data_IF_406908744883
#
_entry.id   IF_406908744883
#
_cell.length_a   1.000
_cell.length_b   1.000
_cell.length_c   1.000
_cell.angle_alpha   90.00
_cell.angle_beta   90.00
_cell.angle_gamma   90.00
#
_symmetry.space_group_name_H-M   'P 1'
#
loop_
_entity.id
_entity.type
_entity.pdbx_description
1 polymer ?
#
# COMPACT_ATOMS: atom_id res chain seq x y z
N UNK A 1 -10.09 -32.42 -23.36
CA UNK A 1 -10.12 -31.70 -24.83
C UNK A 1 -9.31 -30.34 -23.67
N UNK A 2 -9.58 -29.79 -23.16
CA UNK A 2 -9.43 -28.16 -22.10
C UNK A 2 -7.90 -28.11 -22.05
N UNK A 3 -7.03 -29.83 -21.89
CA UNK A 3 -5.79 -29.53 -21.65
C UNK A 3 -4.67 -29.40 -22.90
N UNK A 4 -5.83 -29.95 -23.90
CA UNK A 4 -4.78 -29.27 -25.40
C UNK A 4 -4.67 -28.39 -26.03
N UNK A 5 -5.98 -27.43 -25.61
CA UNK A 5 -5.79 -26.07 -26.26
C UNK A 5 -5.14 -25.25 -25.03
N UNK A 6 -4.67 -24.80 -24.12
CA UNK A 6 -4.02 -24.54 -23.05
C UNK A 6 -2.20 -24.81 -23.45
N UNK A 7 -1.78 -25.98 -23.84
CA UNK A 7 -0.86 -26.18 -24.59
C UNK A 7 -0.46 -25.73 -25.53
N UNK A 8 -1.72 -25.93 -27.01
CA UNK A 8 -1.53 -24.76 -27.96
C UNK A 8 -1.23 -23.17 -27.74
N UNK A 9 -2.36 -22.88 -27.18
CA UNK A 9 -2.37 -21.48 -26.74
C UNK A 9 -0.92 -21.08 -26.25
N UNK A 10 -0.34 -21.89 -24.91
CA UNK A 10 0.84 -21.61 -24.69
C UNK A 10 2.10 -21.36 -25.79
N UNK A 11 2.02 -22.85 -26.72
CA UNK A 11 2.86 -23.07 -27.85
C UNK A 11 2.81 -21.77 -28.83
N UNK A 12 1.44 -21.01 -28.94
CA UNK A 12 1.11 -20.28 -29.75
C UNK A 12 1.36 -18.64 -29.58
N UNK A 13 1.76 -18.64 -28.09
CA UNK A 13 2.16 -17.45 -26.93
C UNK A 13 4.00 -17.37 -26.90
N UNK A 14 4.41 -18.52 -27.60
CA UNK A 14 5.83 -18.47 -27.25
C UNK A 14 6.59 -18.84 -28.31
N UNK A 15 5.41 -18.84 -29.87
CA UNK A 15 5.71 -18.83 -31.25
C UNK A 15 5.60 -17.24 -31.83
N UNK A 16 5.35 -16.47 -31.11
CA UNK A 16 4.74 -15.29 -31.52
C UNK A 16 6.08 -14.35 -31.09
N UNK A 17 6.89 -14.92 -30.25
CA UNK A 17 8.46 -14.30 -29.82
C UNK A 17 9.43 -13.72 -30.39
N UNK A 18 9.56 -14.15 -31.76
CA UNK A 18 10.64 -13.86 -32.73
C UNK A 18 10.44 -12.67 -33.18
N UNK A 19 10.00 -11.74 -32.68
CA UNK A 19 9.52 -10.41 -33.57
C UNK A 19 10.53 -9.51 -32.86
N UNK A 20 11.12 -8.78 -33.19
CA UNK A 20 12.15 -7.48 -32.74
C UNK A 20 11.48 -6.69 -31.93
N UNK A 21 11.51 -6.65 -30.60
CA UNK A 21 10.78 -5.99 -29.42
C UNK A 21 9.53 -6.44 -28.44
N UNK A 22 9.38 -7.82 -28.42
CA UNK A 22 8.96 -8.71 -27.34
C UNK A 22 9.59 -9.29 -26.17
N UNK A 23 9.90 -8.81 -24.78
CA UNK A 23 10.41 -9.34 -23.68
C UNK A 23 9.52 -10.13 -22.75
N UNK A 24 9.62 -11.48 -22.35
CA UNK A 24 9.29 -11.93 -21.21
C UNK A 24 9.56 -11.42 -20.11
N UNK A 25 8.70 -10.73 -19.15
CA UNK A 25 8.86 -9.91 -17.84
C UNK A 25 8.12 -10.94 -16.96
N UNK A 26 8.91 -11.13 -15.66
CA UNK A 26 8.67 -12.04 -14.64
C UNK A 26 8.55 -11.03 -13.25
N UNK A 27 8.33 -11.91 -12.23
CA UNK A 27 9.04 -11.03 -10.77
C UNK A 27 8.66 -12.06 -9.91
N UNK A 28 9.35 -12.39 -8.78
CA UNK A 28 8.82 -13.11 -7.38
C UNK A 28 8.85 -11.93 -6.53
N UNK A 29 7.81 -12.47 -5.83
CA UNK A 29 8.38 -11.36 -4.14
C UNK A 29 7.16 -12.11 -3.65
N UNK A 30 8.77 -12.65 -2.32
CA UNK A 30 8.26 -13.30 -1.34
C UNK A 30 8.42 -12.52 -0.04
N UNK A 31 7.55 -12.24 1.18
CA UNK A 31 7.89 -12.24 2.48
C UNK A 31 7.38 -13.22 3.82
N UNK A 32 7.95 -13.21 4.49
CA UNK A 32 7.53 -13.94 5.60
C UNK A 32 7.24 -12.59 6.82
N UNK A 33 6.70 -12.58 7.88
CA UNK A 33 6.42 -11.96 9.02
C UNK A 33 6.21 -12.24 10.26
N UNK A 34 6.62 -11.96 11.07
CA UNK A 34 6.31 -11.98 12.28
C UNK A 34 5.78 -10.84 12.86
N UNK A 35 4.80 -10.78 14.12
CA UNK A 35 4.43 -9.53 14.82
C UNK A 35 3.72 -10.00 16.05
N UNK A 36 4.52 -10.04 17.21
CA UNK A 36 3.99 -9.79 18.43
C UNK A 36 3.59 -8.54 18.83
N UNK A 37 2.18 -8.32 19.30
CA UNK A 37 1.50 -6.92 19.94
C UNK A 37 1.05 -7.04 20.72
N UNK A 38 1.24 -6.35 21.79
CA UNK A 38 1.00 -6.47 23.27
C UNK A 38 0.63 -4.75 23.78
N UNK A 39 -0.13 -4.66 24.76
CA UNK A 39 -0.34 -3.39 25.18
C UNK A 39 -1.38 -2.24 24.21
N UNK A 40 -2.39 -3.43 23.60
CA UNK A 40 -3.73 -3.29 23.15
C UNK A 40 -5.06 -2.95 23.69
N UNK A 41 -5.94 -2.54 23.15
CA UNK A 41 -7.45 -2.18 23.68
C UNK A 41 -8.89 -3.22 22.49
N UNK A 42 -9.77 -3.32 22.88
CA UNK A 42 -11.27 -3.50 22.35
C UNK A 42 -10.82 -3.74 20.32
N UNK A 43 -10.13 -2.14 20.11
CA UNK A 43 -10.38 -2.22 18.28
C UNK A 43 -8.69 -2.45 18.38
N UNK A 44 -7.56 -2.92 19.02
CA UNK A 44 -6.23 -3.32 18.59
C UNK A 44 -6.29 -3.94 19.69
N UNK A 45 -6.56 -5.74 19.69
CA UNK A 45 -6.39 -6.57 20.68
C UNK A 45 -4.94 -6.98 20.73
N UNK A 46 -4.32 -7.48 22.00
CA UNK A 46 -3.12 -8.42 21.79
C UNK A 46 -3.03 -9.78 20.66
N UNK A 47 -2.35 -9.59 19.87
CA UNK A 47 -2.43 -10.58 18.95
C UNK A 47 -0.60 -10.86 18.73
N UNK A 48 -0.58 -12.56 18.64
CA UNK A 48 0.59 -12.90 17.85
C UNK A 48 0.63 -13.53 16.05
N UNK A 49 0.71 -13.11 15.61
CA UNK A 49 0.77 -13.57 14.35
C UNK A 49 1.63 -13.74 13.27
N UNK A 50 2.06 -14.56 12.46
CA UNK A 50 2.96 -14.94 11.66
C UNK A 50 2.83 -15.69 10.43
N UNK A 51 2.91 -15.12 8.88
CA UNK A 51 2.62 -15.57 7.92
C UNK A 51 3.62 -15.17 6.98
N UNK A 52 3.46 -16.14 5.68
CA UNK A 52 4.26 -15.91 4.56
C UNK A 52 3.26 -15.54 3.48
N UNK A 53 3.84 -14.70 3.27
CA UNK A 53 3.43 -14.40 1.38
C UNK A 53 4.57 -14.57 -0.15
N UNK A 54 3.68 -15.20 -0.90
CA UNK A 54 4.73 -15.53 -1.97
C UNK A 54 3.67 -14.65 -3.12
N UNK A 55 4.05 -13.71 -4.40
CA UNK A 55 3.63 -13.06 -5.24
C UNK A 55 4.44 -13.12 -6.19
N UNK A 56 4.50 -14.67 -7.59
CA UNK A 56 4.76 -14.59 -8.36
C UNK A 56 4.01 -13.99 -10.00
N UNK A 57 4.79 -13.19 -10.31
CA UNK A 57 3.97 -12.63 -11.83
C UNK A 57 4.92 -12.57 -13.18
N UNK A 58 3.97 -13.23 -13.80
CA UNK A 58 4.66 -12.96 -14.84
C UNK A 58 4.06 -12.24 -16.71
N UNK A 59 4.41 -11.98 -17.70
CA UNK A 59 3.90 -11.24 -18.40
C UNK A 59 4.75 -11.16 -19.89
N UNK A 60 3.97 -10.61 -20.82
CA UNK A 60 4.67 -9.69 -22.08
C UNK A 60 4.87 -8.41 -21.98
N UNK A 61 6.09 -7.82 -22.45
CA UNK A 61 6.10 -6.49 -22.66
C UNK A 61 6.45 -6.36 -24.27
N UNK A 62 5.96 -5.12 -24.83
CA UNK A 62 6.05 -4.90 -26.15
C UNK A 62 6.94 -3.23 -26.04
N UNK A 63 7.73 -3.18 -26.81
CA UNK A 63 8.74 -1.71 -26.53
C UNK A 63 9.93 -1.81 -25.54
N UNK A 64 9.82 -1.18 -24.96
CA UNK A 64 10.71 -0.51 -23.75
C UNK A 64 10.45 -0.29 -22.73
N UNK A 65 11.42 0.08 -21.58
CA UNK A 65 11.01 0.30 -20.19
C UNK A 65 10.43 2.04 -19.99
N UNK A 66 10.90 2.85 -21.10
CA UNK A 66 10.24 3.67 -21.37
C UNK A 66 8.87 4.08 -21.99
N UNK A 67 8.83 3.08 -22.98
CA UNK A 67 7.89 3.54 -24.43
C UNK A 67 7.02 1.95 -24.36
N UNK A 68 6.22 1.98 -24.12
CA UNK A 68 5.87 0.28 -24.39
C UNK A 68 4.35 -0.09 -23.50
N UNK A 69 4.12 -1.42 -23.70
CA UNK A 69 2.62 -2.36 -23.55
C UNK A 69 3.13 -2.99 -22.74
N UNK A 70 2.75 -3.69 -21.46
CA UNK A 70 2.51 -5.23 -20.83
C UNK A 70 1.68 -5.49 -20.42
N UNK A 71 1.64 -6.42 -20.66
CA UNK A 71 0.66 -7.16 -20.32
C UNK A 71 1.29 -8.29 -18.87
N UNK A 72 0.57 -8.21 -18.11
CA UNK A 72 1.37 -9.39 -16.75
C UNK A 72 0.11 -9.73 -16.06
N UNK A 73 -0.12 -11.20 -15.60
CA UNK A 73 -0.54 -11.51 -14.41
C UNK A 73 0.39 -12.80 -13.55
N UNK A 74 -0.38 -12.89 -12.59
CA UNK A 74 0.38 -13.67 -11.23
C UNK A 74 -0.96 -13.54 -10.05
N UNK A 75 -0.30 -13.82 -8.88
CA UNK A 75 -1.29 -14.44 -7.92
C UNK A 75 -0.38 -13.87 -6.64
N UNK A 76 -1.43 -13.29 -5.75
CA UNK A 76 -0.39 -13.37 -4.12
C UNK A 76 -1.35 -14.03 -3.58
N UNK A 77 -0.70 -14.86 -2.84
CA UNK A 77 -1.30 -16.09 -1.92
C UNK A 77 -0.52 -15.87 -0.48
N UNK A 78 -1.10 -15.66 0.48
CA UNK A 78 -1.04 -15.20 1.81
C UNK A 78 -1.38 -16.45 2.41
N UNK A 79 -0.32 -17.20 3.25
CA UNK A 79 -0.56 -17.93 4.19
C UNK A 79 -0.24 -17.62 5.81
N UNK A 80 -1.60 -17.70 6.53
CA UNK A 80 -0.89 -17.72 7.84
C UNK A 80 -0.21 -18.98 8.67
N UNK A 81 1.21 -19.02 9.07
CA UNK A 81 2.07 -20.46 9.77
C UNK A 81 1.16 -21.10 11.22
N UNK A 82 0.10 -20.36 11.36
CA UNK A 82 -0.12 -21.52 13.06
C UNK A 82 -1.98 -21.48 12.20
N UNK A 83 -2.11 -21.88 11.01
CA UNK A 83 -3.72 -21.75 11.07
C UNK A 83 -3.45 -23.17 9.78
N UNK A 84 -5.02 -23.18 9.32
CA UNK A 84 -4.61 -24.68 8.24
C UNK A 84 -4.70 -24.20 7.15
N UNK A 85 -4.02 -24.98 5.85
CA UNK A 85 -4.03 -24.20 4.81
C UNK A 85 -5.23 -23.64 3.91
N UNK A 86 -6.85 -23.84 4.42
CA UNK A 86 -7.91 -23.51 3.93
C UNK A 86 -8.06 -21.93 4.23
N UNK A 87 -7.07 -21.29 5.65
CA UNK A 87 -7.05 -20.24 5.81
C UNK A 87 -6.40 -19.01 4.44
N UNK A 88 -5.17 -19.51 3.81
CA UNK A 88 -4.70 -18.78 2.58
C UNK A 88 -5.82 -18.47 2.35
N UNK A 89 -5.20 -16.53 1.68
CA UNK A 89 -6.11 -16.04 0.77
C UNK A 89 -5.46 -15.68 -0.24
N UNK A 90 -5.94 -15.88 -1.51
CA UNK A 90 -5.29 -16.02 -3.07
C UNK A 90 -6.37 -14.73 -3.75
N UNK A 91 -5.17 -13.88 -3.85
CA UNK A 91 -5.35 -12.86 -4.69
C UNK A 91 -5.09 -12.79 -6.22
N UNK A 92 -5.59 -12.93 -7.23
CA UNK A 92 -5.26 -13.09 -8.61
C UNK A 92 -4.60 -11.31 -9.18
N UNK A 93 -3.84 -11.53 -9.66
CA UNK A 93 -3.01 -10.36 -10.26
C UNK A 93 -3.48 -10.50 -12.32
N UNK A 94 -3.89 -9.12 -12.31
CA UNK A 94 -4.25 -9.18 -14.29
C UNK A 94 -4.38 -8.18 -14.70
N UNK A 95 -3.48 -7.32 -15.43
CA UNK A 95 -3.35 -6.20 -15.09
C UNK A 95 -2.57 -5.38 -16.76
N UNK A 96 -3.00 -5.11 -17.91
CA UNK A 96 -2.41 -3.95 -18.86
C UNK A 96 -1.57 -3.02 -18.04
N UNK A 97 -0.40 -2.79 -18.70
CA UNK A 97 0.33 -1.42 -18.22
C UNK A 97 0.60 -0.84 -19.31
N UNK A 98 0.47 0.76 -19.79
CA UNK A 98 0.85 1.59 -20.37
C UNK A 98 1.96 2.79 -19.84
N UNK A 99 3.47 2.83 -20.64
CA UNK A 99 4.48 3.69 -20.38
C UNK A 99 4.97 4.15 -21.98
N UNK A 100 4.61 5.87 -21.38
CA UNK A 100 4.97 6.75 -22.87
C UNK A 100 5.36 7.99 -21.65
N UNK A 101 6.79 8.69 -21.98
CA UNK A 101 6.88 9.42 -21.82
C UNK A 101 7.12 10.35 -20.20
N UNK A 102 7.46 9.58 -18.74
CA UNK A 102 7.41 9.26 -17.85
C UNK A 102 5.50 8.74 -17.05
N UNK A 103 4.58 9.15 -18.29
CA UNK A 103 3.51 8.28 -18.34
C UNK A 103 3.09 6.52 -17.68
N UNK A 104 2.50 6.21 -16.78
CA UNK A 104 2.15 4.92 -16.52
C UNK A 104 1.19 4.81 -16.17
N UNK A 105 0.53 3.79 -16.83
CA UNK A 105 -1.20 3.76 -16.71
C UNK A 105 -1.47 2.79 -16.68
N UNK A 106 -2.13 1.73 -15.45
CA UNK A 106 -2.37 0.21 -15.37
C UNK A 106 -3.73 0.54 -14.88
N UNK A 107 -3.85 -0.87 -15.84
CA UNK A 107 -5.55 -0.92 -15.85
C UNK A 107 -5.69 -2.58 -15.77
N UNK A 108 -6.64 -2.87 -14.29
CA UNK A 108 -6.99 -4.15 -14.14
C UNK A 108 -7.02 -4.40 -12.56
N UNK A 109 -6.51 -5.59 -12.55
CA UNK A 109 -6.26 -6.15 -11.11
C UNK A 109 -4.73 -5.65 -10.24
N UNK A 110 -4.34 -4.48 -10.15
CA UNK A 110 -2.69 -4.31 -10.20
C UNK A 110 -2.77 -4.02 -8.77
N UNK A 111 -1.21 -5.25 -8.64
CA UNK A 111 -0.43 -4.75 -6.70
C UNK A 111 -0.23 -3.40 -6.55
N UNK A 112 -0.43 -3.54 -5.32
CA UNK A 112 -0.55 -2.20 -4.53
C UNK A 112 1.11 -1.75 -4.36
N UNK A 113 1.86 -2.74 -4.72
CA UNK A 113 3.58 -2.48 -5.02
C UNK A 113 3.81 -1.40 -6.39
N UNK A 114 2.65 -1.32 -6.93
CA UNK A 114 3.07 -0.27 -8.50
C UNK A 114 3.02 0.62 -8.22
N UNK A 115 2.66 0.96 -6.85
CA UNK A 115 2.28 2.77 -6.85
C UNK A 115 3.76 3.38 -6.67
N UNK A 116 3.73 4.59 -6.96
CA UNK A 116 5.50 5.11 -6.81
C UNK A 116 5.28 5.38 -5.59
N UNK A 117 4.40 6.06 -4.44
CA UNK A 117 4.30 5.92 -2.94
C UNK A 117 3.30 5.43 -2.79
N UNK A 118 3.68 4.89 -1.06
CA UNK A 118 2.23 4.24 -0.41
C UNK A 118 1.41 5.37 0.27
N UNK A 119 0.05 5.14 0.62
CA UNK A 119 -0.38 5.74 0.84
C UNK A 119 0.04 6.25 2.89
N UNK A 120 0.13 6.60 3.43
CA UNK A 120 0.36 6.57 4.97
C UNK A 120 -0.58 6.50 5.36
N UNK A 121 -0.42 5.81 6.54
CA UNK A 121 -1.18 4.54 7.76
C UNK A 121 -2.35 5.35 8.12
N UNK A 122 -2.71 6.59 8.35
CA UNK A 122 -4.04 7.67 8.75
C UNK A 122 -5.23 7.56 7.11
N UNK A 123 -4.89 7.21 5.62
CA UNK A 123 -5.44 6.89 5.25
C UNK A 123 -5.45 5.42 4.32
N UNK A 124 -4.26 4.46 5.46
CA UNK A 124 -4.11 2.79 4.88
C UNK A 124 -3.65 2.48 6.10
N UNK A 125 -4.20 1.51 6.53
CA UNK A 125 -3.52 0.66 7.98
C UNK A 125 -2.47 -0.72 7.29
N UNK A 126 -2.00 -0.38 7.94
CA UNK A 126 -0.57 -1.75 7.56
C UNK A 126 -1.00 -3.12 7.45
N UNK A 127 -1.91 -3.79 7.86
CA UNK A 127 -2.82 -4.62 7.67
C UNK A 127 -3.42 -4.89 5.91
N UNK A 128 -4.00 -3.44 5.41
CA UNK A 128 -4.64 -3.29 3.95
C UNK A 128 -3.86 -3.86 3.06
N UNK A 129 -2.32 -4.24 3.09
CA UNK A 129 -1.27 -4.02 2.31
C UNK A 129 -1.35 -5.74 1.67
N UNK A 130 -1.69 -6.54 3.04
CA UNK A 130 -1.39 -8.06 2.95
C UNK A 130 -2.92 -8.35 2.78
N UNK A 131 -4.15 -7.65 2.90
CA UNK A 131 -5.67 -8.22 3.48
C UNK A 131 -6.23 -8.00 1.84
N UNK A 132 -5.67 -6.55 1.09
CA UNK A 132 -6.20 -6.15 -0.31
C UNK A 132 -4.97 -5.26 -0.73
N UNK A 133 -3.65 -6.68 -1.54
CA UNK A 133 -2.53 -6.76 -1.70
C UNK A 133 -2.86 -5.92 -3.42
N UNK A 134 -4.21 -5.48 -3.82
CA UNK A 134 -4.88 -5.35 -4.92
C UNK A 134 -5.36 -3.82 -5.13
N UNK A 135 -4.91 -3.09 -6.34
CA UNK A 135 -5.74 -2.40 -6.60
C UNK A 135 -6.96 -2.78 -7.93
N UNK A 136 -8.14 -2.95 -7.59
CA UNK A 136 -8.89 -3.14 -8.73
C UNK A 136 -9.31 -2.12 -9.56
N UNK A 137 -9.03 -1.43 -10.46
CA UNK A 137 -8.88 -0.50 -11.27
C UNK A 137 -8.44 0.26 -12.45
N UNK A 138 -8.19 0.87 -12.10
CA UNK A 138 -6.98 2.22 -12.61
C UNK A 138 -6.07 2.76 -11.82
N UNK A 139 -4.71 2.73 -11.75
CA UNK A 139 -3.37 4.02 -11.52
C UNK A 139 -2.86 4.28 -12.74
N UNK A 140 -2.66 5.77 -12.64
CA UNK A 140 -2.23 6.30 -13.47
C UNK A 140 -1.32 7.29 -12.69
N UNK A 141 0.36 7.50 -13.36
CA UNK A 141 1.19 7.72 -12.69
C UNK A 141 1.70 8.56 -13.58
N UNK A 142 2.31 10.38 -13.08
CA UNK A 142 3.43 10.67 -13.88
C UNK A 142 4.52 10.81 -12.99
N UNK A 143 5.56 10.40 -13.73
CA UNK A 143 7.15 10.27 -13.34
C UNK A 143 7.81 10.63 -14.11
N UNK A 144 8.53 11.80 -15.03
CA UNK A 144 9.74 12.04 -15.57
C UNK A 144 10.78 11.89 -15.28
N UNK A 145 10.98 12.30 -14.10
CA UNK A 145 12.56 13.20 -12.89
C UNK A 145 11.99 12.52 -11.79
N UNK A 146 12.24 11.40 -11.03
CA UNK A 146 12.14 11.15 -9.74
C UNK A 146 12.28 11.99 -8.44
N UNK A 147 13.53 12.59 -9.17
CA UNK A 147 14.25 13.72 -8.32
C UNK A 147 13.43 15.74 -8.11
N UNK A 148 12.33 15.61 -9.05
CA UNK A 148 11.47 16.80 -9.26
C UNK A 148 9.81 16.27 -8.86
N UNK A 149 9.82 15.18 -8.81
CA UNK A 149 8.61 14.60 -7.79
C UNK A 149 7.79 13.44 -8.55
N UNK A 150 6.75 13.49 -8.44
CA UNK A 150 5.53 12.53 -8.82
C UNK A 150 4.29 12.72 -8.92
N UNK A 151 3.23 12.72 -9.55
CA UNK A 151 1.70 12.65 -9.41
C UNK A 151 1.41 11.34 -9.48
N UNK A 152 0.28 10.68 -8.84
CA UNK A 152 -0.85 9.88 -9.27
C UNK A 152 -2.08 9.72 -8.80
N UNK A 153 -2.53 9.05 -9.31
CA UNK A 153 -4.16 8.40 -9.06
C UNK A 153 -4.48 7.44 -8.92
N UNK A 154 -5.47 7.24 -7.94
CA UNK A 154 -5.89 5.26 -8.54
C UNK A 154 -7.50 5.27 -8.30
N UNK A 155 -8.14 4.51 -8.91
CA UNK A 155 -9.74 4.28 -8.35
C UNK A 155 -9.72 2.72 -8.16
N UNK A 156 -9.91 2.02 -7.29
CA UNK A 156 -9.84 0.89 -6.72
C UNK A 156 -11.87 0.32 -5.98
N UNK A 157 -12.20 -0.74 -6.92
CA UNK A 157 -13.39 -0.87 -6.31
C UNK A 157 -13.28 -1.82 -5.89
N UNK A 158 -13.37 -1.83 -4.52
CA UNK A 158 -12.79 -2.83 -3.55
C UNK A 158 -13.85 -4.00 -3.61
N UNK A 159 -15.20 -3.31 -3.84
CA UNK A 159 -16.47 -4.68 -3.59
C UNK A 159 -17.46 -3.95 -4.23
N UNK A 160 -17.71 -5.17 -5.17
CA UNK A 160 -19.41 -5.01 -5.87
C UNK A 160 -20.24 -5.03 -5.12
N UNK A 161 -21.48 -4.37 -5.40
CA UNK A 161 -22.87 -4.61 -4.73
C UNK A 161 -22.91 -6.09 -4.71
N UNK A 162 -23.58 -6.66 -3.36
CA UNK A 162 -24.82 -7.95 -3.86
C UNK A 162 -25.97 -7.84 -2.69
N UNK A 163 -27.09 -8.68 -2.76
CA UNK A 163 -28.03 -8.64 -1.91
C UNK A 163 -27.86 -7.87 -0.50
N UNK A 164 -26.80 -8.69 0.30
CA UNK A 164 -26.02 -8.17 1.42
C UNK A 164 -24.68 -7.91 1.42
N UNK A 165 -24.12 -7.49 0.74
CA UNK A 165 -23.05 -6.72 0.45
C UNK A 165 -23.05 -5.21 -0.33
N UNK A 166 -22.52 -4.41 0.60
CA UNK A 166 -22.74 -2.90 0.06
C UNK A 166 -21.08 -2.64 -0.91
N UNK A 167 -21.44 -2.00 -2.06
CA UNK A 167 -20.69 -1.40 -2.70
C UNK A 167 -19.46 -0.56 -2.40
N UNK A 168 -18.84 -0.99 -2.67
CA UNK A 168 -17.35 0.01 -2.19
C UNK A 168 -16.28 0.53 -3.14
N UNK A 169 -15.68 1.44 -3.23
CA UNK A 169 -14.60 2.22 -3.69
C UNK A 169 -13.93 3.30 -3.09
N UNK A 170 -12.21 3.45 -3.69
CA UNK A 170 -11.81 3.84 -3.12
C UNK A 170 -11.02 5.18 -4.33
N UNK A 171 -10.66 6.67 -4.33
CA UNK A 171 -10.47 7.10 -4.87
C UNK A 171 -9.02 7.60 -4.09
N UNK A 172 -7.62 7.46 -4.80
CA UNK A 172 -6.96 8.35 -3.65
C UNK A 172 -6.00 9.44 -5.11
N UNK A 173 -5.65 10.54 -4.94
CA UNK A 173 -4.83 11.56 -5.35
C UNK A 173 -3.32 11.49 -4.94
N UNK A 174 -2.28 11.34 -4.90
CA UNK A 174 -0.98 11.80 -4.70
C UNK A 174 0.20 12.23 -5.03
N UNK A 175 0.79 13.29 -4.36
CA UNK A 175 1.71 13.95 -5.31
C UNK A 175 2.37 14.63 -4.47
N UNK A 176 4.20 14.74 -4.90
CA UNK A 176 5.03 15.51 -4.30
C UNK A 176 5.61 16.12 -5.47
N UNK A 177 5.91 17.46 -5.57
CA UNK A 177 7.14 18.49 -6.20
C UNK A 177 8.20 18.68 -5.07
N UNK A 178 9.38 18.54 -5.79
CA UNK A 178 10.46 19.22 -5.23
C UNK A 178 11.09 20.22 -5.52
N UNK A 179 11.73 21.30 -4.54
CA UNK A 179 12.65 22.14 -4.71
C UNK A 179 13.57 21.93 -4.25
N UNK A 180 14.89 21.68 -5.06
CA UNK A 180 15.92 20.97 -4.45
C UNK A 180 15.82 19.90 -3.16
N UNK A 181 15.92 19.91 -1.38
CA UNK A 181 15.76 18.76 -0.58
C UNK A 181 14.40 18.45 -0.03
N UNK A 182 13.66 20.43 -0.46
CA UNK A 182 12.50 21.09 0.00
C UNK A 182 11.03 20.34 -0.91
N UNK A 183 10.33 19.69 -0.64
CA UNK A 183 8.65 19.27 -1.27
C UNK A 183 7.83 19.45 -0.45
N UNK A 184 6.75 19.84 -1.59
CA UNK A 184 5.30 20.09 -1.36
C UNK A 184 4.26 19.06 -1.79
N UNK A 185 3.47 18.35 -1.34
CA UNK A 185 3.03 17.83 -1.87
C UNK A 185 1.39 16.73 -1.06
N UNK A 186 0.67 16.20 -1.03
CA UNK A 186 0.11 15.62 -0.27
C UNK A 186 -1.11 14.70 -0.81
N UNK A 187 -2.10 14.25 -0.29
CA UNK A 187 -2.81 13.34 -0.56
C UNK A 187 -4.22 13.86 -0.27
N UNK A 188 -5.26 13.21 -1.21
CA UNK A 188 -6.95 13.73 -1.30
C UNK A 188 -7.26 12.23 -1.63
N UNK A 189 -7.78 11.55 -0.40
CA UNK A 189 -8.46 10.37 -0.50
C UNK A 189 -10.09 10.52 -0.34
N UNK A 190 -11.13 9.59 -0.96
CA UNK A 190 -12.55 9.74 -1.01
C UNK A 190 -12.96 7.67 -1.26
N UNK A 191 -13.05 7.60 0.05
CA UNK A 191 -13.71 6.31 0.13
C UNK A 191 -15.69 6.91 -0.02
N UNK A 192 -16.16 5.64 -0.42
CA UNK A 192 -17.57 5.44 -0.45
C UNK A 192 -17.99 4.16 -0.52
N UNK A 193 -19.32 4.17 0.70
CA UNK A 193 -19.97 2.68 1.04
C UNK A 193 -21.26 2.93 0.49
N UNK A 194 -21.60 2.36 -0.48
CA UNK A 194 -22.88 2.23 -0.89
C UNK A 194 -24.21 1.53 -0.06
N UNK A 195 -25.13 1.28 -0.41
CA UNK A 195 -26.24 0.61 0.23
C UNK A 195 -26.34 -1.39 -0.34
N UNK A 196 -26.04 -2.35 0.41
CA UNK A 196 -26.44 -3.24 0.16
C UNK A 196 -27.75 -3.41 -0.71
N UNK A 197 -28.40 -4.71 -2.08
CA UNK A 197 -29.04 -4.17 -2.38
C UNK A 197 -30.28 -4.61 -1.60
N UNK A 198 -30.55 -5.78 -0.61
CA UNK A 198 -31.38 -5.75 0.13
C UNK A 198 -30.70 -5.20 1.31
N UNK A 199 -30.86 -3.65 1.60
CA UNK A 199 -30.22 -2.83 2.68
C UNK A 199 -31.19 -2.92 3.67
N UNK A 200 -30.98 -3.65 5.05
CA UNK A 200 -31.40 -4.10 5.95
C UNK A 200 -31.93 -1.96 6.33
N UNK A 201 -33.20 -1.65 7.48
CA UNK A 201 -33.27 -0.53 8.22
C UNK A 201 -32.36 -0.12 8.58
N UNK A 202 -32.18 1.66 8.43
CA UNK A 202 -30.92 1.99 8.60
C UNK A 202 -29.66 2.08 8.36
N UNK A 203 -29.19 1.07 7.18
CA UNK A 203 -28.18 0.98 6.38
C UNK A 203 -28.23 1.98 5.34
N UNK A 204 -27.17 3.12 5.67
CA UNK A 204 -27.03 4.36 4.62
C UNK A 204 -25.90 4.14 4.06
N UNK A 205 -26.00 5.27 2.86
CA UNK A 205 -24.99 5.60 2.20
C UNK A 205 -23.53 6.28 2.92
N UNK A 206 -22.70 6.13 2.87
CA UNK A 206 -21.57 6.61 3.65
C UNK A 206 -20.54 7.15 2.88
N UNK A 207 -19.91 8.65 3.48
CA UNK A 207 -18.67 8.88 2.02
C UNK A 207 -17.58 9.29 3.51
N UNK A 208 -16.16 9.17 2.65
CA UNK A 208 -15.17 9.30 3.99
C UNK A 208 -14.10 10.28 2.73
N UNK A 209 -13.79 11.72 2.90
CA UNK A 209 -13.29 12.36 2.31
C UNK A 209 -12.13 12.83 3.09
N UNK A 210 -10.78 12.48 3.06
CA UNK A 210 -9.89 12.87 3.66
C UNK A 210 -8.63 14.09 2.63
N UNK A 211 -8.10 14.88 3.26
CA UNK A 211 -7.28 16.10 2.59
C UNK A 211 -6.34 16.23 3.33
N UNK A 212 -4.87 16.21 3.26
CA UNK A 212 -3.71 16.35 3.40
C UNK A 212 -2.56 17.33 2.75
N UNK A 213 -2.27 18.08 2.74
CA UNK A 213 -1.66 19.01 2.32
C UNK A 213 -0.30 19.11 3.21
N UNK A 214 0.85 18.42 2.96
CA UNK A 214 2.31 18.20 3.04
C UNK A 214 3.52 18.97 2.76
N UNK A 215 4.15 19.35 3.24
CA UNK A 215 5.57 19.74 3.29
C UNK A 215 6.62 18.95 3.84
N UNK A 216 7.85 18.62 3.31
CA UNK A 216 8.87 17.95 3.72
C UNK A 216 10.26 18.61 3.33
N UNK A 217 10.97 17.35 3.91
CA UNK A 217 12.57 17.65 3.35
C UNK A 217 13.19 16.31 3.82
N UNK A 218 14.03 16.16 2.55
CA UNK A 218 14.37 14.77 2.51
C UNK A 218 16.14 15.45 2.25
N UNK A 219 17.07 14.51 3.19
CA UNK A 219 18.40 15.04 2.91
C UNK A 219 19.07 13.50 3.15
N UNK A 220 19.75 13.27 1.90
CA UNK A 220 20.96 12.14 1.61
C UNK A 220 21.98 12.72 2.53
N UNK A 221 22.29 12.59 3.79
CA UNK A 221 23.87 12.81 4.41
C UNK A 221 24.99 12.22 4.12
N UNK A 222 24.65 11.20 3.36
CA UNK A 222 26.01 10.06 3.35
C UNK A 222 25.28 8.98 2.58
N UNK A 223 26.21 8.05 1.62
CA UNK A 223 25.49 6.68 0.97
C UNK A 223 24.53 5.61 1.56
N UNK A 224 25.02 5.94 3.19
CA UNK A 224 24.25 4.87 3.80
C UNK A 224 23.69 6.39 5.04
N UNK A 225 23.30 7.44 5.14
CA UNK A 225 22.75 7.87 6.04
C UNK A 225 21.95 8.94 5.35
N UNK A 226 20.45 9.15 5.73
CA UNK A 226 19.36 10.10 5.23
C UNK A 226 18.68 10.50 6.44
N UNK A 227 18.17 11.66 6.27
CA UNK A 227 16.96 12.34 7.39
C UNK A 227 16.24 12.61 6.40
N UNK A 228 14.91 12.53 6.58
CA UNK A 228 13.42 12.52 6.09
C UNK A 228 12.70 13.29 7.36
N UNK A 229 11.99 14.73 7.27
CA UNK A 229 11.26 15.59 8.19
C UNK A 229 9.96 15.64 6.47
N UNK A 230 8.87 15.62 7.51
CA UNK A 230 7.53 15.94 6.67
C UNK A 230 6.24 16.37 7.91
N UNK A 231 5.50 17.24 7.28
CA UNK A 231 4.71 17.67 8.19
C UNK A 231 3.33 18.31 7.38
N UNK A 232 1.84 18.37 7.92
CA UNK A 232 1.16 19.04 7.33
C UNK A 232 0.03 19.23 8.00
N UNK A 233 -1.21 19.10 7.96
CA UNK A 233 -2.74 19.71 8.08
C UNK A 233 -3.22 18.19 7.42
N UNK A 234 -3.91 17.44 8.42
CA UNK A 234 -5.49 16.61 7.61
C UNK A 234 -6.42 16.75 8.33
N UNK A 235 -7.48 17.33 6.97
CA UNK A 235 -9.00 17.38 7.60
C UNK A 235 -10.06 16.12 6.89
N UNK A 236 -10.60 15.74 8.03
CA UNK A 236 -11.26 14.25 7.38
C UNK A 236 -12.65 14.57 7.45
N UNK A 237 -13.21 14.46 6.40
CA UNK A 237 -15.08 14.91 6.09
C UNK A 237 -15.79 13.48 5.84
N UNK A 238 -16.63 13.12 6.85
CA UNK A 238 -17.21 11.79 7.47
C UNK A 238 -18.72 12.28 7.13
N UNK A 239 -19.46 11.41 6.65
CA UNK A 239 -21.08 11.71 6.24
C UNK A 239 -21.49 10.03 6.31
N UNK A 240 -23.08 10.19 6.93
CA UNK A 240 -23.56 9.09 7.20
C UNK A 240 -25.21 9.30 6.47
N UNK A 241 -25.11 9.55 4.97
CA UNK A 241 -26.42 9.98 4.08
C UNK A 241 -27.75 9.55 5.12
N UNK A 242 -27.86 8.63 6.04
CA UNK A 242 -29.21 8.10 6.55
C UNK A 242 -29.14 8.95 8.35
N UNK A 243 -28.51 9.17 8.29
CA UNK A 243 -28.34 10.60 10.02
C UNK A 243 -28.59 12.30 8.86
N UNK A 244 -29.49 13.17 9.83
CA UNK A 244 -29.77 14.00 9.72
C UNK A 244 -28.55 15.18 10.06
N UNK A 245 -27.34 14.47 10.73
CA UNK A 245 -25.98 15.20 11.12
C UNK A 245 -25.13 16.00 10.31
N UNK A 246 -25.14 15.42 9.03
CA UNK A 246 -24.69 16.22 7.92
C UNK A 246 -23.42 15.96 7.51
N UNK A 247 -22.19 16.68 7.45
CA UNK A 247 -20.57 16.47 7.74
C UNK A 247 -20.23 16.44 8.67
N UNK A 248 -19.46 15.49 8.98
CA UNK A 248 -18.20 15.16 10.72
C UNK A 248 -17.11 15.95 9.74
N UNK A 249 -16.57 16.61 10.38
CA UNK A 249 -15.35 17.49 9.64
C UNK A 249 -14.13 17.57 10.71
N UNK A 250 -13.35 16.35 11.50
CA UNK A 250 -12.13 16.73 12.42
C UNK A 250 -11.04 17.11 11.39
N UNK A 251 -10.17 18.28 12.55
CA UNK A 251 -8.82 18.01 11.92
C UNK A 251 -7.84 17.73 12.53
N UNK A 252 -6.55 17.82 12.15
CA UNK A 252 -5.23 17.57 13.01
C UNK A 252 -4.50 18.10 12.51
N UNK A 253 -2.75 17.89 12.93
CA UNK A 253 -1.51 17.98 12.78
C UNK A 253 -0.96 16.76 12.21
N UNK A 254 -0.28 16.15 11.69
CA UNK A 254 0.50 15.13 11.34
C UNK A 254 2.00 15.91 11.07
N UNK A 255 3.09 15.15 11.89
CA UNK A 255 4.24 15.31 11.89
C UNK A 255 4.81 13.90 11.48
N UNK A 256 5.92 13.56 10.84
CA UNK A 256 6.81 12.57 10.70
C UNK A 256 8.53 12.74 10.62
N UNK A 257 9.41 12.19 11.19
CA UNK A 257 10.73 12.49 11.32
C UNK A 257 11.58 10.86 10.95
N UNK A 258 12.15 10.45 10.20
CA UNK A 258 12.24 9.42 9.47
C UNK A 258 14.32 9.33 9.29
N UNK A 259 14.83 9.08 10.19
CA UNK A 259 16.55 9.03 10.08
C UNK A 259 17.11 7.30 9.58
N UNK A 260 17.94 7.36 8.89
CA UNK A 260 18.76 6.02 8.91
C UNK A 260 20.47 6.27 8.91
N UNK A 261 20.69 5.32 9.33
CA UNK A 261 22.40 5.14 9.61
C UNK A 261 22.73 4.09 9.12
N UNK A 262 23.10 3.41 8.58
CA UNK A 262 23.96 2.48 7.99
C UNK A 262 23.00 1.04 8.15
N UNK A 263 23.02 0.27 8.97
CA UNK A 263 21.87 -0.64 9.52
C UNK A 263 21.02 -0.38 10.16
N UNK A 264 20.80 0.96 10.97
CA UNK A 264 19.69 1.44 11.43
C UNK A 264 18.77 2.16 10.95
N UNK A 265 17.87 2.02 11.23
CA UNK A 265 16.84 3.23 10.72
C UNK A 265 15.40 3.44 12.50
N UNK A 266 15.16 4.65 12.31
CA UNK A 266 14.09 4.74 13.17
C UNK A 266 13.11 6.07 12.40
N UNK A 267 12.35 6.23 12.74
CA UNK A 267 11.12 7.01 12.32
C UNK A 267 10.13 7.16 13.39
N UNK A 268 10.13 8.32 13.36
CA UNK A 268 8.54 9.25 14.61
C UNK A 268 7.50 9.20 14.01
N UNK A 269 6.61 9.35 13.71
CA UNK A 269 4.92 9.75 13.43
C UNK A 269 4.30 10.47 14.95
N UNK A 270 3.81 11.69 14.27
CA UNK A 270 2.74 12.11 15.47
C UNK A 270 1.62 12.64 14.54
N UNK A 271 0.56 12.41 15.55
CA UNK A 271 -0.91 13.13 15.22
C UNK A 271 -1.79 13.35 16.24
N UNK A 272 -1.85 14.68 16.52
CA UNK A 272 -2.51 15.54 16.91
C UNK A 272 -3.27 16.35 16.54
N UNK A 273 -4.76 16.02 16.92
CA UNK A 273 -6.58 17.04 16.86
C UNK A 273 -7.43 15.98 17.45
N UNK A 274 -8.58 15.98 16.36
CA UNK A 274 -9.74 15.49 16.87
C UNK A 274 -9.68 13.36 16.23
N UNK A 275 -11.07 13.05 16.83
CA UNK A 275 -11.01 11.37 16.47
C UNK A 275 -11.26 12.02 14.71
N UNK A 276 -10.33 11.73 14.18
CA UNK A 276 -10.12 11.38 12.32
C UNK A 276 -11.18 10.99 12.16
N UNK A 277 -11.82 9.41 12.54
CA UNK A 277 -12.93 8.60 12.08
C UNK A 277 -13.99 8.50 12.96
N UNK A 278 -14.78 9.62 13.14
CA UNK A 278 -16.34 9.35 13.64
C UNK A 278 -17.03 8.69 13.76
N UNK A 279 -17.42 7.88 12.36
CA UNK A 279 -17.82 6.94 12.35
C UNK A 279 -17.27 5.64 12.64
N UNK A 280 -16.13 5.01 12.95
CA UNK A 280 -15.60 4.00 13.11
C UNK A 280 -16.29 2.70 13.61
N UNK A 281 -16.98 3.50 14.64
CA UNK A 281 -17.56 2.47 15.10
C UNK A 281 -19.14 2.25 15.07
N UNK A 282 -19.30 2.71 14.05
CA UNK A 282 -20.18 2.14 13.05
C UNK A 282 -19.58 1.24 12.16
N UNK A 283 -18.97 1.58 11.25
CA UNK A 283 -18.28 0.93 9.89
C UNK A 283 -17.20 0.66 9.77
N UNK A 284 -15.89 1.05 10.67
CA UNK A 284 -14.94 0.04 11.07
C UNK A 284 -14.18 0.57 9.62
N UNK A 285 -13.33 -0.43 9.40
CA UNK A 285 -12.83 -0.89 7.86
C UNK A 285 -13.66 -0.89 6.96
N UNK A 286 -14.49 -1.10 6.89
CA UNK A 286 -15.39 -1.17 5.51
C UNK A 286 -15.73 0.34 5.06
N UNK A 287 -15.34 1.18 5.79
CA UNK A 287 -15.29 2.58 5.41
C UNK A 287 -14.40 3.21 5.44
N UNK A 288 -12.83 3.16 6.87
CA UNK A 288 -12.31 4.06 6.88
C UNK A 288 -10.99 2.93 6.68
N UNK A 289 -10.10 3.01 5.60
CA UNK A 289 -8.95 1.95 5.33
C UNK A 289 -7.78 2.34 6.04
N UNK A 290 -7.58 3.64 6.94
CA UNK A 290 -6.90 4.10 8.15
C UNK A 290 -6.29 3.03 8.91
N UNK A 291 -5.45 3.39 9.78
CA UNK A 291 -5.47 2.93 10.89
C UNK A 291 -6.16 3.48 12.38
N UNK A 292 -6.78 2.50 13.20
CA UNK A 292 -7.53 2.68 14.50
C UNK A 292 -7.14 3.67 15.30
N UNK A 293 -5.66 3.65 15.01
CA UNK A 293 -4.82 4.46 16.21
C UNK A 293 -5.04 5.85 15.94
N UNK A 294 -5.84 6.45 14.93
CA UNK A 294 -6.35 7.88 14.60
C UNK A 294 -7.93 7.83 15.08
N UNK A 295 -8.20 7.61 15.56
CA UNK A 295 -9.74 7.15 16.43
C UNK A 295 -9.48 8.32 17.40
N UNK A 296 -7.87 8.44 18.40
CA UNK A 296 -7.14 8.96 19.30
C UNK A 296 -7.08 10.49 18.80
N UNK A 297 -7.21 11.62 19.85
CA UNK A 297 -7.00 12.50 19.28
C UNK A 297 -5.39 13.22 19.27
N UNK A 298 -4.82 12.02 20.23
CA UNK A 298 -3.30 12.43 19.80
C UNK A 298 -2.81 11.21 19.92
N UNK A 299 -1.52 11.09 18.92
CA UNK A 299 -1.00 9.25 18.38
C UNK A 299 0.04 9.97 18.55
N UNK A 300 1.27 8.74 18.77
CA UNK A 300 2.94 8.49 18.66
C UNK A 300 3.02 7.32 17.86
N UNK A 301 3.67 7.03 17.42
CA UNK A 301 4.24 5.92 16.80
C UNK A 301 5.93 6.52 16.65
N UNK A 302 6.63 5.38 17.43
CA UNK A 302 8.07 5.13 17.09
C UNK A 302 8.34 4.19 16.07
N UNK A 303 8.94 4.07 15.42
CA UNK A 303 10.04 2.68 14.75
C UNK A 303 11.00 2.49 14.72
N UNK A 304 11.55 1.55 15.71
CA UNK A 304 13.06 1.65 15.54
C UNK A 304 13.32 -0.13 14.84
N UNK A 305 14.08 0.02 13.68
CA UNK A 305 14.73 -0.92 13.29
C UNK A 305 15.79 -1.17 12.85
N UNK A 306 16.10 -2.07 12.60
CA UNK A 306 17.67 -3.19 12.06
C UNK A 306 17.29 -3.97 11.60
N UNK A 307 18.26 -3.74 10.30
CA UNK A 307 17.95 -4.19 9.00
C UNK A 307 19.60 -5.44 8.95
N UNK A 308 19.22 -6.66 9.71
CA UNK A 308 20.77 -7.70 9.91
C UNK A 308 21.20 -7.92 8.80
N UNK A 309 20.32 -8.49 7.43
CA UNK A 309 20.82 -8.55 6.44
C UNK A 309 20.00 -7.81 5.30
N UNK A 310 21.16 -6.90 4.75
CA UNK A 310 20.37 -6.56 2.94
C UNK A 310 21.27 -6.26 1.94
N UNK A 311 20.86 -7.44 0.82
CA UNK A 311 21.36 -7.66 -0.26
C UNK A 311 21.09 -7.18 -1.66
N UNK A 312 21.28 -7.67 -2.25
CA UNK A 312 20.15 -7.29 -3.38
C UNK A 312 19.43 -7.36 -3.38
N UNK A 313 18.73 -8.85 -3.03
CA UNK A 313 17.74 -9.58 -3.22
C UNK A 313 16.75 -9.69 -1.63
N UNK A 314 17.62 -9.99 -0.58
CA UNK A 314 17.08 -10.02 0.30
C UNK A 314 17.50 -8.66 1.42
N UNK A 315 15.93 -8.44 1.94
CA UNK A 315 16.12 -8.07 3.13
C UNK A 315 15.55 -8.67 4.64
N UNK A 316 16.70 -8.79 5.63
CA UNK A 316 15.86 -9.13 6.87
C UNK A 316 16.18 -8.22 8.07
N UNK A 317 14.85 -7.63 8.40
CA UNK A 317 15.02 -7.45 9.74
C UNK A 317 14.03 -7.27 10.86
N UNK A 318 14.48 -6.82 12.19
CA UNK A 318 13.61 -6.73 13.43
C UNK A 318 13.28 -5.38 13.58
N UNK A 319 12.22 -5.19 14.00
CA UNK A 319 11.46 -3.31 14.66
C UNK A 319 11.10 -3.70 16.05
N UNK A 320 11.28 -2.60 16.99
CA UNK A 320 10.32 -2.70 18.01
C UNK A 320 9.64 -1.51 17.97
N UNK A 321 8.53 -1.25 17.36
CA UNK A 321 7.23 -0.41 17.33
C UNK A 321 6.51 -0.07 18.71
N UNK A 322 6.82 1.15 19.23
CA UNK A 322 5.86 1.90 20.44
C UNK A 322 4.59 2.63 19.53
N UNK A 323 3.51 2.34 20.41
CA UNK A 323 1.98 3.48 20.01
C UNK A 323 2.30 3.73 21.57
N UNK A 324 1.42 4.95 21.14
CA UNK A 324 1.31 5.91 22.09
C UNK A 324 -0.02 6.61 21.82
N UNK A 325 -1.22 6.36 22.72
CA UNK A 325 -2.36 7.43 22.04
C UNK A 325 -2.98 8.15 23.82
N UNK A 326 -3.75 8.67 23.54
CA UNK A 326 -4.52 9.47 24.38
C UNK A 326 -4.90 8.16 25.84
N UNK A 327 -4.86 7.10 25.60
CA UNK A 327 -5.36 5.64 25.90
C UNK A 327 -5.09 4.49 26.66
N UNK A 328 -3.82 4.21 25.52
CA UNK A 328 -3.11 3.11 25.27
C UNK A 328 -1.78 3.61 25.30
N UNK A 329 -0.59 2.21 25.56
CA UNK A 329 0.67 2.40 25.04
C UNK A 329 0.83 1.30 25.00
N UNK A 330 1.05 0.62 23.62
CA UNK A 330 1.28 -0.77 22.79
C UNK A 330 2.69 -0.64 22.55
N UNK A 331 3.19 -2.25 22.90
CA UNK A 331 4.60 -2.48 21.74
C UNK A 331 4.25 -3.55 21.17
N UNK A 332 5.03 -3.35 19.98
CA UNK A 332 5.14 -4.40 18.49
C UNK A 332 6.34 -4.80 18.73
N UNK A 333 6.95 -5.85 18.61
CA UNK A 333 8.13 -6.65 18.29
C UNK A 333 7.89 -7.81 16.89
N UNK A 334 8.73 -7.06 15.73
CA UNK A 334 8.66 -7.93 15.13
C UNK A 334 9.69 -8.04 14.17
N UNK A 335 9.31 -9.27 13.62
CA UNK A 335 10.65 -10.07 12.23
C UNK A 335 10.10 -9.78 11.08
N UNK A 336 10.96 -9.69 10.00
CA UNK A 336 10.39 -9.99 8.65
C UNK A 336 11.62 -10.05 7.95
N UNK A 337 11.02 -10.94 7.09
CA UNK A 337 12.36 -11.20 5.51
C UNK A 337 11.17 -11.46 4.57
N UNK A 338 11.94 -10.58 3.65
CA UNK A 338 11.65 -10.26 2.37
C UNK A 338 12.76 -10.67 1.08
N UNK A 339 12.51 -11.51 0.25
CA UNK A 339 12.89 -11.80 -0.86
C UNK A 339 12.55 -11.43 -2.49
N UNK A 340 12.90 -10.30 -3.46
CA UNK A 340 12.40 -9.65 -4.27
C UNK A 340 13.12 -10.52 -5.32
N UNK A 341 12.84 -10.69 -6.44
CA UNK A 341 13.91 -10.51 -7.66
C UNK A 341 13.13 -10.62 -8.72
N UNK A 342 13.40 -10.15 -10.23
CA UNK A 342 12.78 -9.79 -11.36
C UNK A 342 13.85 -9.82 -12.81
N UNK A 343 13.20 -9.88 -13.59
CA UNK A 343 14.12 -9.98 -14.91
C UNK A 343 15.38 -9.16 -14.56
N UNK A 344 14.78 -7.65 -14.07
CA UNK A 344 16.17 -6.68 -13.99
C UNK A 344 17.08 -7.17 -13.17
N UNK A 345 16.80 -7.25 -12.05
CA UNK A 345 17.47 -7.48 -10.68
C UNK A 345 18.39 -8.89 -11.47
N UNK A 346 17.67 -10.06 -12.03
CA UNK A 346 18.50 -11.09 -12.85
C UNK A 346 19.90 -10.65 -13.26
N UNK A 347 19.28 -10.11 -14.66
CA UNK A 347 20.28 -9.13 -15.95
C UNK A 347 21.20 -8.32 -14.83
N UNK A 348 21.46 -7.99 -13.95
CA UNK A 348 22.02 -7.10 -13.18
C UNK A 348 21.80 -5.64 -13.67
N UNK A 349 20.69 -5.66 -13.86
CA UNK A 349 20.01 -4.08 -14.21
C UNK A 349 19.59 -3.09 -12.87
N UNK A 350 19.18 -2.29 -12.69
CA UNK A 350 18.37 -1.86 -11.76
C UNK A 350 17.27 -1.70 -12.14
N UNK A 351 16.28 -2.26 -10.89
CA UNK A 351 15.01 -2.79 -10.83
C UNK A 351 14.51 -1.66 -10.64
N UNK A 352 13.33 -0.95 -10.98
CA UNK A 352 12.41 -0.14 -10.51
C UNK A 352 11.49 -0.65 -9.07
N UNK A 353 11.10 -1.90 -9.29
CA UNK A 353 10.20 -1.94 -8.37
C UNK A 353 11.06 -2.91 -7.19
N UNK A 354 12.42 -2.97 -6.82
CA UNK A 354 13.18 -3.39 -5.73
C UNK A 354 13.04 -2.40 -4.71
N UNK A 355 13.58 -1.50 -5.23
CA UNK A 355 13.54 0.20 -3.75
C UNK A 355 11.99 0.65 -3.75
N UNK A 356 11.00 -0.09 -4.36
CA UNK A 356 9.93 0.59 -3.64
C UNK A 356 9.53 -0.69 -2.74
N UNK A 357 8.82 -1.64 -3.72
CA UNK A 357 8.51 -2.80 -2.79
C UNK A 357 9.64 -3.08 -1.63
N UNK A 358 10.65 -2.78 -1.47
CA UNK A 358 11.17 -2.89 -0.15
C UNK A 358 11.10 -2.33 0.62
N UNK A 359 10.30 -0.92 0.37
CA UNK A 359 10.30 0.35 1.96
C UNK A 359 9.01 0.02 2.28
N UNK A 360 8.27 -0.71 1.42
CA UNK A 360 6.69 -0.52 1.14
C UNK A 360 5.91 -1.55 2.22
N UNK A 361 6.31 -2.73 2.25
CA UNK A 361 6.17 -3.98 3.12
C UNK A 361 6.84 -4.09 4.48
N UNK A 362 7.80 -2.71 4.29
CA UNK A 362 8.73 -3.17 5.44
C UNK A 362 8.30 -2.15 6.80
N UNK A 363 8.12 -0.67 6.08
CA UNK A 363 7.78 0.66 6.77
C UNK A 363 6.07 0.66 7.33
N UNK A 364 5.44 -0.51 6.87
CA UNK A 364 4.16 -0.75 7.11
C UNK A 364 3.92 -1.55 8.41
N UNK A 365 4.83 -2.07 9.34
CA UNK A 365 4.49 -2.86 9.96
C UNK A 365 4.93 -2.24 11.57
#
# INVERSE_FOLDING_TARGET
>A
MAKKWLVVMAMWLMGVAYGNAQEVVWSVDFDSHFANREGGDELRPDQTFLFTRLAPEIGIQLGNQRNGHTLKGGVSWLQPLNSDAADAKVSPTLYYQYRHKGWRVNVGMIPRTEMVEHAPRYLWSDSLAYRQPNIRGVLAQYQKRPERGYAQLFLDWRQQQADFRREAFNVLISGKAYVGNVWFGGHVQYNHLAKSKLAPEGEGVNDDVSVNPMAGFDWKIAPKASLKVKAGAIINLERDRSEENGWKAPCGFIGNVQGRWKWLEAEQNVYAGGNLFPLWNKYGSELNLGDSYYCSKFYSRTDLRAHIVQTRFVDLNASLTFHVTDKITGFWQQVSCRFYIDQDLWKHRRSKNYLRGGRMLQSNF
#
